data_IF_143989387293
#
_entry.id   IF_143989387293
#
_cell.length_a   1.000
_cell.length_b   1.000
_cell.length_c   1.000
_cell.angle_alpha   90.00
_cell.angle_beta   90.00
_cell.angle_gamma   90.00
#
_symmetry.space_group_name_H-M   'P 1'
#
loop_
_entity.id
_entity.type
_entity.pdbx_description
1 polymer ?
#
# COMPACT_ATOMS: atom_id res chain seq x y z
N UNK A 1 -8.18 -32.54 -35.08
CA UNK A 1 -6.85 -32.39 -35.56
C UNK A 1 -6.22 -33.59 -35.15
N UNK A 2 -6.44 -34.81 -35.46
CA UNK A 2 -5.65 -35.71 -35.49
C UNK A 2 -5.32 -36.44 -36.89
N UNK A 3 -6.09 -35.78 -37.59
CA UNK A 3 -6.26 -35.77 -38.95
C UNK A 3 -4.68 -35.48 -39.68
N UNK A 4 -3.88 -34.35 -39.10
CA UNK A 4 -2.58 -34.29 -40.30
C UNK A 4 -1.28 -34.88 -39.27
N UNK A 5 -1.78 -36.31 -37.94
CA UNK A 5 -0.26 -36.89 -38.46
C UNK A 5 -0.72 -38.47 -38.98
N UNK A 6 -2.30 -38.77 -39.44
CA UNK A 6 -2.37 -39.81 -40.18
C UNK A 6 -2.17 -39.91 -41.47
N UNK A 7 -2.41 -38.38 -42.02
CA UNK A 7 -2.10 -38.50 -43.63
C UNK A 7 -0.36 -38.60 -43.48
N UNK A 8 0.57 -38.31 -43.09
CA UNK A 8 2.25 -38.66 -43.18
C UNK A 8 2.39 -39.58 -43.40
N UNK A 9 1.90 -40.45 -42.62
CA UNK A 9 2.61 -41.70 -42.24
C UNK A 9 2.54 -42.75 -43.45
N UNK A 10 1.35 -42.96 -44.06
CA UNK A 10 1.05 -43.79 -45.10
C UNK A 10 1.86 -43.25 -46.14
N UNK A 11 1.89 -41.86 -46.67
CA UNK A 11 2.76 -40.79 -47.71
C UNK A 11 4.26 -41.62 -47.61
N UNK A 12 4.75 -41.75 -46.39
CA UNK A 12 6.45 -41.93 -46.31
C UNK A 12 6.61 -43.53 -46.25
N UNK A 13 5.60 -44.40 -45.61
CA UNK A 13 5.09 -45.70 -46.15
C UNK A 13 5.39 -46.25 -47.63
N UNK A 14 4.36 -45.42 -48.13
CA UNK A 14 4.49 -45.50 -49.50
C UNK A 14 5.90 -45.10 -49.90
N UNK A 15 6.56 -43.90 -50.00
CA UNK A 15 8.06 -43.78 -50.36
C UNK A 15 9.05 -44.76 -49.95
N UNK A 16 8.99 -45.36 -49.07
CA UNK A 16 9.38 -46.33 -48.43
C UNK A 16 9.83 -47.81 -49.22
N UNK A 17 8.25 -48.09 -49.69
CA UNK A 17 7.81 -49.09 -50.84
C UNK A 17 8.70 -48.78 -52.15
N UNK A 18 8.01 -47.43 -52.13
CA UNK A 18 8.70 -46.92 -53.73
C UNK A 18 9.99 -46.82 -53.91
N UNK A 19 10.68 -46.83 -53.29
CA UNK A 19 12.53 -46.56 -53.03
C UNK A 19 13.07 -47.74 -52.95
N UNK A 20 11.95 -48.90 -52.44
CA UNK A 20 12.80 -50.08 -52.06
C UNK A 20 12.43 -50.65 -53.51
N UNK A 21 11.27 -50.71 -53.64
CA UNK A 21 10.60 -51.50 -54.93
C UNK A 21 11.29 -50.93 -56.57
N UNK A 22 11.49 -49.06 -56.74
CA UNK A 22 11.95 -48.62 -57.96
C UNK A 22 13.77 -48.28 -57.63
N UNK A 23 14.19 -47.80 -56.78
CA UNK A 23 15.16 -47.17 -56.37
C UNK A 23 16.51 -47.82 -56.71
N UNK A 24 16.65 -48.87 -56.58
CA UNK A 24 18.44 -49.15 -56.86
C UNK A 24 18.29 -50.68 -57.78
N UNK A 25 18.61 -50.36 -58.82
CA UNK A 25 18.44 -51.58 -59.81
C UNK A 25 19.66 -52.57 -59.27
N UNK A 26 20.95 -52.18 -59.31
CA UNK A 26 22.00 -52.57 -58.22
C UNK A 26 21.44 -53.56 -56.72
N UNK A 27 21.08 -53.16 -56.00
CA UNK A 27 20.84 -53.46 -54.51
C UNK A 27 19.55 -54.22 -54.93
N UNK A 28 18.53 -54.03 -55.52
CA UNK A 28 17.69 -54.98 -55.71
C UNK A 28 18.02 -56.43 -55.39
N UNK A 29 18.98 -56.72 -56.81
CA UNK A 29 19.68 -58.31 -56.68
C UNK A 29 19.65 -58.91 -55.52
N UNK A 30 20.46 -58.17 -54.41
CA UNK A 30 20.37 -58.60 -52.72
C UNK A 30 19.80 -58.63 -51.60
N UNK A 31 18.67 -57.67 -51.93
CA UNK A 31 17.22 -57.47 -50.69
C UNK A 31 16.24 -58.35 -51.22
N UNK A 32 16.00 -58.70 -52.41
CA UNK A 32 15.09 -59.61 -52.60
C UNK A 32 15.80 -60.74 -52.99
N UNK A 33 14.66 -62.32 -52.70
CA UNK A 33 14.74 -63.26 -53.36
C UNK A 33 14.58 -63.36 -54.74
N UNK A 34 15.26 -64.39 -55.36
CA UNK A 34 14.91 -64.41 -57.28
C UNK A 34 13.93 -63.90 -57.95
N UNK A 35 12.65 -64.44 -57.13
CA UNK A 35 11.67 -64.30 -57.86
C UNK A 35 11.08 -62.57 -58.21
N UNK A 36 11.74 -62.14 -57.44
CA UNK A 36 12.11 -60.55 -57.82
C UNK A 36 10.59 -59.28 -57.10
N UNK A 37 9.87 -60.70 -56.09
CA UNK A 37 8.67 -59.96 -55.57
C UNK A 37 8.66 -59.74 -54.46
N UNK A 38 9.45 -61.11 -53.44
CA UNK A 38 9.63 -61.30 -52.42
C UNK A 38 10.61 -60.76 -51.72
N UNK A 39 10.91 -59.71 -50.12
CA UNK A 39 12.21 -59.87 -49.75
C UNK A 39 13.05 -61.11 -49.16
N UNK A 40 14.24 -61.02 -49.12
CA UNK A 40 15.02 -61.91 -48.76
C UNK A 40 15.03 -61.60 -47.09
N UNK A 41 16.01 -62.25 -46.35
CA UNK A 41 15.77 -62.14 -45.15
C UNK A 41 16.17 -60.90 -44.22
N UNK A 42 17.86 -60.44 -45.45
CA UNK A 42 18.23 -59.14 -45.05
C UNK A 42 17.20 -57.42 -45.79
N UNK A 43 16.62 -58.48 -46.66
CA UNK A 43 16.10 -57.08 -46.86
C UNK A 43 14.50 -56.62 -46.24
N UNK A 44 13.81 -57.52 -45.46
CA UNK A 44 12.84 -57.61 -44.40
C UNK A 44 13.63 -57.38 -43.07
N UNK A 45 14.39 -57.64 -42.68
CA UNK A 45 15.38 -56.72 -41.44
C UNK A 45 15.35 -55.46 -41.95
N UNK A 46 15.77 -55.31 -43.15
CA UNK A 46 15.85 -53.70 -43.32
C UNK A 46 14.96 -52.52 -43.34
N UNK A 47 13.84 -53.50 -44.14
CA UNK A 47 12.13 -52.66 -43.65
C UNK A 47 11.61 -52.95 -42.18
N UNK A 48 12.22 -53.70 -41.24
CA UNK A 48 11.52 -53.63 -40.13
C UNK A 48 12.33 -52.55 -39.28
N UNK A 49 13.27 -52.34 -39.52
CA UNK A 49 14.35 -51.10 -39.11
C UNK A 49 14.01 -49.97 -39.54
N UNK A 50 13.35 -49.67 -40.53
CA UNK A 50 13.12 -48.56 -41.40
C UNK A 50 11.65 -47.97 -40.48
N UNK A 51 10.89 -49.11 -40.72
CA UNK A 51 9.17 -49.28 -40.15
C UNK A 51 9.57 -48.77 -38.32
N UNK A 52 10.23 -48.90 -37.82
CA UNK A 52 10.63 -49.23 -36.13
C UNK A 52 10.88 -47.35 -35.91
N UNK A 53 11.75 -46.83 -36.96
CA UNK A 53 12.23 -45.75 -36.77
C UNK A 53 11.14 -44.86 -37.03
N UNK A 54 10.43 -45.05 -38.60
CA UNK A 54 9.62 -43.99 -38.23
C UNK A 54 8.66 -44.06 -37.57
N UNK A 55 8.29 -45.12 -36.66
CA UNK A 55 6.94 -45.29 -35.36
C UNK A 55 7.84 -44.78 -34.36
N UNK A 56 9.14 -44.62 -34.63
CA UNK A 56 9.31 -44.09 -32.94
C UNK A 56 9.71 -42.72 -33.03
N UNK A 57 9.90 -41.80 -33.97
CA UNK A 57 10.31 -40.81 -34.66
C UNK A 57 8.53 -40.25 -35.04
N UNK A 58 7.26 -41.04 -34.92
CA UNK A 58 6.21 -40.46 -34.67
C UNK A 58 5.58 -41.10 -33.33
N UNK A 59 6.27 -41.33 -32.52
CA UNK A 59 5.45 -41.42 -31.25
C UNK A 59 6.31 -40.46 -30.50
N UNK A 60 8.12 -39.99 -31.00
CA UNK A 60 8.28 -38.73 -30.28
C UNK A 60 7.81 -37.50 -30.83
N UNK A 61 7.44 -37.30 -31.85
CA UNK A 61 6.92 -35.86 -32.24
C UNK A 61 5.31 -35.66 -31.86
N UNK A 62 4.68 -36.86 -31.93
CA UNK A 62 3.45 -36.88 -31.14
C UNK A 62 3.38 -36.26 -29.41
N UNK A 63 4.11 -36.99 -28.77
CA UNK A 63 4.62 -36.47 -27.66
C UNK A 63 5.03 -34.97 -27.64
N UNK A 64 6.01 -34.34 -28.47
CA UNK A 64 6.19 -33.50 -28.23
C UNK A 64 5.34 -32.48 -28.73
N UNK A 65 3.93 -32.74 -29.15
CA UNK A 65 2.68 -31.86 -29.53
C UNK A 65 2.38 -31.80 -28.55
N UNK A 66 1.99 -32.90 -27.61
CA UNK A 66 1.44 -32.96 -26.39
C UNK A 66 1.80 -31.91 -25.52
N UNK A 67 3.20 -31.96 -25.48
CA UNK A 67 4.08 -31.13 -24.34
C UNK A 67 3.61 -29.56 -24.91
N UNK A 68 3.98 -29.36 -25.86
CA UNK A 68 3.09 -27.97 -26.59
C UNK A 68 1.99 -27.40 -26.17
N UNK A 69 1.10 -28.13 -26.86
CA UNK A 69 -0.15 -28.03 -26.12
C UNK A 69 -0.42 -27.69 -24.21
N UNK A 70 0.17 -28.76 -23.98
CA UNK A 70 0.49 -28.57 -22.14
C UNK A 70 1.07 -27.48 -22.14
N UNK A 71 1.79 -26.48 -22.67
CA UNK A 71 2.77 -25.78 -22.30
C UNK A 71 1.99 -24.39 -22.38
N UNK A 72 1.44 -24.37 -23.50
CA UNK A 72 0.31 -23.18 -24.25
C UNK A 72 -1.06 -22.76 -23.50
N UNK A 73 -1.62 -24.46 -22.66
CA UNK A 73 -3.13 -24.13 -21.84
C UNK A 73 -2.20 -23.75 -20.66
N UNK A 74 -1.23 -23.79 -20.26
CA UNK A 74 -0.80 -23.26 -19.03
C UNK A 74 -0.65 -22.18 -18.74
N UNK A 75 0.33 -21.73 -19.97
CA UNK A 75 0.54 -20.12 -20.13
C UNK A 75 -0.89 -19.52 -20.36
N UNK A 76 -1.58 -19.72 -20.49
CA UNK A 76 -3.27 -19.30 -20.94
C UNK A 76 -3.56 -18.81 -19.35
N UNK A 77 -3.73 -20.02 -18.48
CA UNK A 77 -4.39 -19.89 -17.31
C UNK A 77 -3.60 -18.71 -16.19
N UNK A 78 -2.32 -19.08 -16.51
CA UNK A 78 -1.50 -18.08 -16.00
C UNK A 78 -1.75 -16.84 -16.05
N UNK A 79 -1.82 -16.41 -17.38
CA UNK A 79 -1.99 -15.32 -17.99
C UNK A 79 -3.44 -14.57 -17.29
N UNK A 80 -4.18 -15.63 -17.48
CA UNK A 80 -6.02 -15.20 -17.21
C UNK A 80 -6.00 -15.10 -15.68
N UNK A 81 -5.56 -15.72 -14.98
CA UNK A 81 -5.61 -15.70 -13.67
C UNK A 81 -5.15 -14.24 -13.10
N UNK A 82 -3.48 -14.10 -13.64
CA UNK A 82 -2.61 -12.58 -12.97
C UNK A 82 -3.83 -11.86 -13.81
N UNK A 83 -4.58 -11.88 -14.88
CA UNK A 83 -5.29 -10.44 -15.34
C UNK A 83 -6.64 -10.39 -14.75
N UNK A 84 -7.39 -11.43 -13.91
CA UNK A 84 -8.15 -11.37 -13.42
C UNK A 84 -8.25 -10.33 -11.72
N UNK A 85 -6.98 -11.05 -11.12
CA UNK A 85 -6.61 -11.24 -9.70
C UNK A 85 -6.24 -9.25 -10.04
N UNK A 86 -5.65 -8.93 -10.85
CA UNK A 86 -5.43 -7.20 -10.93
C UNK A 86 -6.45 -6.89 -11.05
N UNK A 87 -7.23 -7.44 -11.55
CA UNK A 87 -8.75 -6.81 -11.93
C UNK A 87 -9.31 -6.47 -10.28
N UNK A 88 -9.10 -7.38 -9.48
CA UNK A 88 -9.64 -7.68 -8.43
C UNK A 88 -9.12 -6.83 -7.56
N UNK A 89 -8.04 -6.63 -7.85
CA UNK A 89 -7.51 -5.82 -6.72
C UNK A 89 -7.35 -4.29 -7.30
N UNK A 90 -7.31 -3.87 -8.60
CA UNK A 90 -7.73 -2.52 -8.87
C UNK A 90 -8.72 -2.23 -8.46
N UNK A 91 -10.28 -2.67 -8.76
CA UNK A 91 -11.62 -2.79 -8.22
C UNK A 91 -11.73 -2.66 -6.93
N UNK A 92 -11.08 -3.06 -6.24
CA UNK A 92 -10.77 -2.87 -4.52
C UNK A 92 -10.08 -1.84 -4.19
N UNK A 93 -9.23 -1.28 -4.72
CA UNK A 93 -8.30 -0.13 -4.46
C UNK A 93 -9.59 1.20 -4.70
N UNK A 94 -10.40 0.93 -5.71
CA UNK A 94 -10.97 1.98 -6.50
C UNK A 94 -12.42 2.13 -5.32
N UNK A 95 -12.86 1.05 -4.88
CA UNK A 95 -13.87 1.22 -3.68
C UNK A 95 -12.82 1.73 -2.50
N UNK A 96 -12.22 1.42 -2.20
CA UNK A 96 -11.35 1.77 -0.93
C UNK A 96 -10.91 3.38 -1.24
N UNK A 97 -10.90 3.94 -2.21
CA UNK A 97 -10.19 5.35 -2.52
C UNK A 97 -11.40 6.77 -1.69
N UNK A 98 -12.40 6.16 -2.07
CA UNK A 98 -13.78 7.27 -1.41
C UNK A 98 -14.07 7.33 0.35
N UNK A 99 -13.11 6.39 0.89
CA UNK A 99 -13.56 6.14 2.43
C UNK A 99 -12.32 7.08 2.80
N UNK A 100 -10.42 6.58 2.33
CA UNK A 100 -9.65 7.20 2.30
C UNK A 100 -9.87 9.20 2.37
N UNK A 101 -10.27 9.13 1.04
CA UNK A 101 -10.50 10.86 1.11
C UNK A 101 -11.82 11.40 2.17
N UNK A 102 -12.88 10.60 2.41
CA UNK A 102 -13.24 11.00 3.84
C UNK A 102 -12.61 10.75 5.13
N UNK A 103 -11.65 10.17 5.25
CA UNK A 103 -10.84 9.97 6.35
C UNK A 103 -10.22 11.00 6.46
N UNK A 104 -9.65 11.54 5.27
CA UNK A 104 -8.59 12.53 5.18
C UNK A 104 -9.50 13.90 5.58
N UNK A 105 -10.87 13.55 4.60
CA UNK A 105 -11.72 15.36 5.26
C UNK A 105 -12.02 15.51 6.44
N UNK A 106 -12.10 14.66 7.43
CA UNK A 106 -12.41 14.13 8.45
C UNK A 106 -11.75 15.09 9.30
N UNK A 107 -10.45 14.17 9.22
CA UNK A 107 -9.12 14.54 9.98
C UNK A 107 -8.38 15.79 9.87
N UNK A 108 -9.17 16.60 8.32
CA UNK A 108 -8.55 17.75 8.18
C UNK A 108 -9.83 18.97 8.95
N UNK A 109 -10.98 19.09 9.04
CA UNK A 109 -11.73 19.27 9.08
C UNK A 109 -11.62 19.29 11.22
N UNK A 110 -11.23 18.15 11.76
CA UNK A 110 -10.58 18.04 13.30
C UNK A 110 -9.50 19.03 13.54
N UNK A 111 -9.02 18.77 12.61
CA UNK A 111 -7.68 19.80 13.04
C UNK A 111 -8.10 21.27 12.64
N UNK A 112 -8.63 21.80 11.93
CA UNK A 112 -9.34 23.37 11.77
C UNK A 112 -9.87 23.71 13.33
N UNK A 113 -11.12 22.48 13.81
CA UNK A 113 -11.73 22.43 14.94
C UNK A 113 -10.87 23.05 16.33
N UNK A 114 -9.86 22.30 16.10
CA UNK A 114 -8.40 22.26 17.29
C UNK A 114 -7.63 23.60 17.61
N UNK A 115 -7.51 24.12 15.80
CA UNK A 115 -7.10 25.29 15.61
C UNK A 115 -7.57 26.57 16.08
N UNK A 116 -9.47 26.83 16.35
CA UNK A 116 -10.02 27.46 16.54
C UNK A 116 -10.23 27.36 17.69
N UNK A 117 -10.01 26.13 18.67
CA UNK A 117 -10.22 26.16 20.29
C UNK A 117 -9.05 26.92 20.58
N UNK A 118 -7.46 26.41 20.43
CA UNK A 118 -6.34 26.86 20.68
C UNK A 118 -6.17 28.64 21.04
N UNK A 119 -7.12 28.63 19.46
CA UNK A 119 -6.98 30.63 19.68
C UNK A 119 -8.19 31.13 20.51
N UNK A 120 -9.58 30.43 20.81
CA UNK A 120 -10.44 30.82 22.14
C UNK A 120 -9.62 30.60 23.15
N UNK A 121 -8.90 29.47 23.55
CA UNK A 121 -8.10 29.42 24.85
C UNK A 121 -7.36 30.42 24.83
N UNK A 122 -6.67 30.74 24.01
CA UNK A 122 -5.49 32.05 23.87
C UNK A 122 -5.93 33.06 24.12
N UNK A 123 -7.48 33.60 24.06
CA UNK A 123 -7.41 34.93 23.75
C UNK A 123 -8.43 34.50 25.48
N UNK A 124 -8.85 33.91 26.05
CA UNK A 124 -9.71 33.63 27.30
C UNK A 124 -8.37 33.87 28.01
N UNK A 125 -7.04 33.42 27.85
CA UNK A 125 -5.83 33.42 28.50
C UNK A 125 -5.47 35.13 28.97
N UNK A 126 -5.59 36.09 27.89
CA UNK A 126 -4.89 37.06 27.28
C UNK A 126 -6.03 37.76 28.31
N UNK A 127 -7.44 37.50 28.26
CA UNK A 127 -8.27 38.48 29.23
C UNK A 127 -8.36 37.93 30.71
N UNK A 128 -8.14 36.57 30.80
CA UNK A 128 -7.64 36.72 32.03
C UNK A 128 -6.81 37.41 32.74
N UNK A 129 -5.34 37.47 31.80
CA UNK A 129 -4.30 38.37 32.53
C UNK A 129 -4.38 39.48 32.31
N UNK A 130 -5.20 40.22 31.53
CA UNK A 130 -5.85 41.46 31.87
C UNK A 130 -6.49 41.66 32.87
N UNK A 131 -7.49 41.19 32.75
CA UNK A 131 -7.97 41.12 34.19
C UNK A 131 -7.88 40.97 35.59
N UNK A 132 -6.48 40.06 35.49
CA UNK A 132 -5.58 40.12 36.67
C UNK A 132 -4.47 41.38 36.63
N UNK A 133 -4.09 42.02 36.20
CA UNK A 133 -3.38 43.71 35.69
C UNK A 133 -4.42 44.09 36.03
N UNK A 134 -5.81 44.12 35.49
CA UNK A 134 -7.04 45.51 35.96
C UNK A 134 -7.09 45.47 37.08
N UNK A 135 -6.70 44.18 38.23
CA UNK A 135 -6.68 44.97 39.93
C UNK A 135 -6.26 45.47 40.23
N UNK A 136 -6.05 46.85 39.70
CA UNK A 136 -6.36 48.10 40.26
C UNK A 136 -6.76 48.01 41.56
N UNK A 137 -7.80 47.57 41.63
CA UNK A 137 -8.56 47.31 42.93
C UNK A 137 -7.65 47.05 44.15
N UNK A 138 -6.79 46.38 43.93
CA UNK A 138 -5.62 45.95 44.88
C UNK A 138 -4.73 46.64 45.25
N UNK A 139 -4.24 47.45 44.21
CA UNK A 139 -3.44 48.45 44.21
C UNK A 139 -3.98 49.93 44.97
N UNK A 140 -5.31 50.03 44.85
CA UNK A 140 -6.41 51.45 44.86
C UNK A 140 -6.44 50.86 46.55
N UNK A 141 -6.91 49.49 46.39
CA UNK A 141 -7.55 49.27 47.99
C UNK A 141 -5.87 49.85 49.07
N UNK A 142 -4.76 48.89 48.60
CA UNK A 142 -3.56 49.72 49.09
C UNK A 142 -3.43 50.95 49.48
N UNK A 143 -3.51 51.70 48.69
CA UNK A 143 -3.23 53.32 48.47
C UNK A 143 -4.37 53.68 49.23
N UNK A 144 -5.70 53.13 49.68
CA UNK A 144 -6.59 53.82 50.15
C UNK A 144 -6.68 53.33 51.77
N UNK A 145 -5.83 52.20 51.77
CA UNK A 145 -5.26 51.68 53.54
C UNK A 145 -3.96 52.44 54.12
N UNK A 146 -3.54 52.79 52.66
CA UNK A 146 -2.36 53.45 53.55
C UNK A 146 -2.73 55.51 53.32
N UNK A 147 -3.76 55.97 53.10
CA UNK A 147 -3.97 57.20 52.89
C UNK A 147 -4.84 57.20 54.92
N UNK A 148 -5.85 56.33 55.11
CA UNK A 148 -6.16 56.09 56.49
C UNK A 148 -5.25 56.25 57.74
N UNK A 149 -4.22 55.35 57.29
CA UNK A 149 -2.77 55.26 58.30
C UNK A 149 -2.64 56.59 58.60
N UNK A 150 -2.55 57.06 57.62
CA UNK A 150 -1.60 58.68 57.55
C UNK A 150 -2.57 59.17 58.67
N UNK A 151 -3.75 59.35 58.08
CA UNK A 151 -4.89 60.40 58.62
C UNK A 151 -5.08 59.91 60.21
N UNK A 152 -4.97 58.52 60.84
CA UNK A 152 -4.88 58.02 61.77
C UNK A 152 -3.80 58.78 62.59
N UNK A 153 -2.73 58.72 61.69
CA UNK A 153 -1.38 59.48 62.66
C UNK A 153 -1.62 60.92 62.77
N UNK A 154 -1.96 61.43 61.88
CA UNK A 154 -2.58 63.13 61.75
C UNK A 154 -3.80 63.59 62.92
N UNK A 155 -4.55 62.79 62.61
CA UNK A 155 -5.41 62.92 63.96
C UNK A 155 -4.74 62.45 65.80
N UNK A 156 -3.95 61.34 65.88
CA UNK A 156 -3.07 60.93 66.88
C UNK A 156 -2.53 62.12 67.20
N UNK A 157 -1.68 63.07 66.20
CA UNK A 157 -0.53 64.21 66.66
C UNK A 157 -1.68 65.07 67.04
N UNK A 158 -2.58 65.59 66.32
CA UNK A 158 -3.71 66.94 66.95
C UNK A 158 -4.40 66.26 68.19
N UNK A 159 -5.09 65.31 68.24
CA UNK A 159 -5.00 65.07 69.71
C UNK A 159 -3.98 64.99 71.03
N UNK A 160 -2.54 64.87 70.60
CA UNK A 160 -1.16 64.93 71.49
C UNK A 160 -0.89 66.40 71.17
N UNK A 161 -1.07 66.99 70.36
CA UNK A 161 -1.28 68.72 70.53
C UNK A 161 -2.22 69.24 71.58
N UNK A 162 -3.71 69.49 71.12
CA UNK A 162 -4.60 69.57 72.02
C UNK A 162 -4.28 68.97 73.33
N UNK A 163 -3.87 67.59 73.60
CA UNK A 163 -3.49 67.70 75.15
C UNK A 163 -2.56 68.35 75.76
N UNK A 164 -1.59 68.72 74.94
CA UNK A 164 -0.51 69.63 75.42
C UNK A 164 -0.72 70.85 75.76
N UNK A 165 -1.45 71.71 74.96
CA UNK A 165 -2.16 72.87 75.00
C UNK A 165 -3.01 72.86 76.01
N UNK A 166 -4.12 72.14 76.68
CA UNK A 166 -4.73 71.89 77.74
C UNK A 166 -3.75 72.07 79.18
N UNK A 167 -2.73 70.78 79.30
CA UNK A 167 -1.66 70.77 80.42
C UNK A 167 -1.21 72.04 80.32
N UNK A 168 -0.88 72.81 79.55
CA UNK A 168 0.15 74.06 79.78
C UNK A 168 -0.82 75.06 80.51
N UNK A 169 -2.07 75.31 79.67
CA UNK A 169 -3.18 76.38 80.40
C UNK A 169 -3.57 75.97 81.50
N UNK A 170 -3.46 74.51 81.61
CA UNK A 170 -3.75 74.47 83.16
C UNK A 170 -2.56 74.70 84.19
N UNK A 171 -1.33 74.23 83.58
CA UNK A 171 0.10 74.95 84.44
C UNK A 171 0.11 76.22 84.57
N UNK A 172 -0.29 76.99 83.52
CA UNK A 172 -0.42 78.12 83.49
C UNK A 172 -0.96 78.96 84.88
N UNK A 173 -2.37 78.11 84.98
CA UNK A 173 -3.37 78.61 85.54
C UNK A 173 -2.89 78.01 87.40
N UNK A 174 -2.05 77.30 87.49
CA UNK A 174 -1.86 76.58 88.92
C UNK A 174 -0.60 77.57 89.48
N UNK A 175 0.17 78.54 88.12
CA UNK A 175 1.16 79.05 88.84
C UNK A 175 1.23 80.77 88.84
N UNK A 176 -0.13 81.44 89.20
CA UNK A 176 -0.53 82.48 89.71
C UNK A 176 -1.23 82.48 90.72
#
# INVERSE_FOLDING_TARGET
MLEDVTSELPVKLIDCYNCFVYGNGHLANQLFRPDGIHPNIYGSSSLVAEINEVVHITKKKMQQQQHRKYHQSQRRRTFNGDFTDGNREYLSVKSNFPYGLRGFRNGYRDFRNGYHDSRKGHHDFCNGHHDFIRHHDLRNAYQDTRSEHHDCQNENRDFRYVRRYVNHENSRHCTN
#
